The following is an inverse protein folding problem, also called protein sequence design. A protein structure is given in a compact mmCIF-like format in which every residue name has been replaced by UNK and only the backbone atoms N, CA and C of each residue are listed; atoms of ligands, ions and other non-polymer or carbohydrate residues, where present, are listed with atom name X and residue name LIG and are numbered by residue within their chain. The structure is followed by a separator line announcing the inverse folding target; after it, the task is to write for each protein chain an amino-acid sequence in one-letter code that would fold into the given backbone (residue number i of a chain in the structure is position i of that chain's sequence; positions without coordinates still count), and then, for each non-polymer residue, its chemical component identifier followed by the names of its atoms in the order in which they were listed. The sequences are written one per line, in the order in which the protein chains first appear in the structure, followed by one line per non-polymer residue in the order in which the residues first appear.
data_IF_046653421125
#
_entry.id   IF_046653421125
#
_cell.length_a   1.000
_cell.length_b   1.000
_cell.length_c   1.000
_cell.angle_alpha   90.00
_cell.angle_beta   90.00
_cell.angle_gamma   90.00
#
_symmetry.space_group_name_H-M   'P 1'
#
loop_
_entity.id
_entity.type
_entity.pdbx_description
1 polymer ?
#
# COMPACT_ATOMS: atom_id res chain seq x y z
N UNK A 1 20.95 -13.65 -6.61
CA UNK A 1 19.78 -13.36 -5.70
C UNK A 1 18.80 -12.44 -6.84
N UNK A 2 17.42 -12.86 -6.43
CA UNK A 2 16.79 -11.75 -7.05
C UNK A 2 16.94 -10.53 -6.06
N UNK A 3 16.91 -9.09 -7.55
CA UNK A 3 16.30 -7.78 -6.87
C UNK A 3 14.70 -7.74 -6.07
N UNK A 4 14.94 -7.22 -5.22
CA UNK A 4 14.13 -6.88 -4.54
C UNK A 4 13.20 -5.54 -4.70
N UNK A 5 12.73 -4.68 -5.71
CA UNK A 5 12.84 -3.58 -6.07
C UNK A 5 11.37 -3.01 -5.35
N UNK A 6 9.92 -3.80 -5.26
CA UNK A 6 8.44 -3.23 -4.64
C UNK A 6 8.31 -4.38 -3.90
N UNK A 7 8.04 -3.84 -2.88
CA UNK A 7 7.08 -4.57 -1.60
C UNK A 7 5.68 -3.92 -1.56
N UNK A 8 4.81 -5.06 -1.67
CA UNK A 8 3.51 -4.20 -1.49
C UNK A 8 2.49 -4.92 -0.26
N UNK A 9 2.17 -4.65 0.39
CA UNK A 9 1.33 -5.10 1.98
C UNK A 9 0.21 -4.86 2.20
N UNK A 10 -0.48 -6.00 2.48
CA UNK A 10 -2.05 -5.88 3.04
C UNK A 10 -2.21 -5.96 4.65
N UNK A 11 -2.16 -4.68 5.51
CA UNK A 11 -2.37 -4.91 6.72
C UNK A 11 -3.32 -5.31 7.36
N UNK A 12 -3.20 -6.61 7.01
CA UNK A 12 -4.50 -7.48 8.05
C UNK A 12 -4.68 -7.59 9.21
N UNK A 13 -5.82 -7.72 10.27
CA UNK A 13 -5.77 -8.56 11.10
C UNK A 13 -5.76 -7.14 12.61
N UNK A 14 -5.86 -5.72 12.38
CA UNK A 14 -6.08 -4.20 13.00
C UNK A 14 -7.02 -4.52 14.01
N UNK A 15 -8.23 -4.71 13.24
CA UNK A 15 -9.14 -4.68 14.64
C UNK A 15 -9.21 -5.64 15.29
N UNK A 16 -9.29 -6.87 14.92
CA UNK A 16 -8.93 -8.33 15.58
C UNK A 16 -8.15 -8.08 16.75
N UNK A 17 -6.97 -7.82 16.55
CA UNK A 17 -6.30 -7.73 17.31
C UNK A 17 -6.31 -6.80 18.47
N UNK A 18 -7.38 -5.68 17.97
CA UNK A 18 -7.68 -4.30 19.25
C UNK A 18 -8.42 -4.85 19.84
N UNK A 19 -9.99 -5.88 19.54
CA UNK A 19 -10.65 -6.11 20.31
C UNK A 19 -9.66 -7.05 20.99
N UNK A 20 -9.55 -8.38 20.92
CA UNK A 20 -8.75 -8.98 21.85
C UNK A 20 -7.79 -8.73 22.70
N UNK A 21 -7.42 -7.32 22.83
CA UNK A 21 -6.53 -6.83 23.63
C UNK A 21 -7.28 -5.63 24.33
N UNK A 22 -7.72 -4.98 23.89
CA UNK A 22 -8.90 -3.72 24.54
C UNK A 22 -10.04 -3.84 24.22
N UNK A 23 -10.57 -4.71 23.69
CA UNK A 23 -12.04 -4.87 23.32
C UNK A 23 -12.51 -3.20 22.07
N UNK A 24 -11.58 -2.83 21.30
CA UNK A 24 -11.65 -2.01 20.49
C UNK A 24 -10.77 -2.05 19.47
N UNK A 25 -11.69 -1.56 18.20
CA UNK A 25 -11.36 -1.89 17.07
C UNK A 25 -10.55 -1.14 16.25
N UNK A 26 -10.22 0.40 17.02
CA UNK A 26 -9.46 1.86 16.47
C UNK A 26 -8.31 1.50 17.42
N UNK A 27 -8.19 0.84 18.76
CA UNK A 27 -7.26 0.23 19.50
C UNK A 27 -5.82 -0.35 18.61
N UNK A 28 -6.64 -1.35 17.77
CA UNK A 28 -5.84 -1.93 16.63
C UNK A 28 -4.85 -1.32 15.96
N UNK A 29 -5.97 -0.31 15.14
CA UNK A 29 -5.53 0.42 14.36
C UNK A 29 -4.26 1.52 14.42
N UNK A 30 -4.42 2.23 16.07
CA UNK A 30 -3.52 3.07 16.35
C UNK A 30 -2.42 2.44 16.51
N UNK A 31 -2.25 1.09 16.97
CA UNK A 31 -1.23 0.15 17.19
C UNK A 31 -0.76 -0.45 15.88
N UNK A 32 -0.67 -0.62 14.92
CA UNK A 32 -0.51 -0.94 13.50
C UNK A 32 -0.07 0.25 12.82
N UNK A 33 -0.06 1.71 13.36
CA UNK A 33 0.97 2.81 12.83
C UNK A 33 2.14 2.17 13.17
N UNK A 34 2.89 1.86 14.68
CA UNK A 34 4.25 1.79 15.15
C UNK A 34 4.99 0.15 14.14
N UNK A 35 4.20 -0.30 13.60
CA UNK A 35 4.37 -1.92 12.46
C UNK A 35 4.35 -1.07 11.01
N UNK A 36 4.08 0.09 10.51
CA UNK A 36 4.20 1.35 9.41
C UNK A 36 5.07 0.98 9.58
N UNK A 37 6.08 2.11 10.84
CA UNK A 37 6.81 2.96 10.87
C UNK A 37 8.37 2.01 11.10
N UNK A 38 7.87 0.60 11.62
CA UNK A 38 9.40 0.03 11.81
C UNK A 38 9.50 -0.74 10.23
N UNK A 39 8.31 -1.27 9.57
CA UNK A 39 8.19 -1.70 7.84
C UNK A 39 8.92 -1.01 6.70
N UNK A 40 8.78 0.36 7.07
CA UNK A 40 9.41 1.31 6.41
C UNK A 40 10.78 1.19 6.80
N UNK A 41 10.88 1.94 7.89
CA UNK A 41 12.80 1.83 8.82
C UNK A 41 13.39 0.32 7.76
N UNK A 42 13.09 -1.07 7.55
CA UNK A 42 13.33 -2.02 7.68
C UNK A 42 13.33 -1.88 5.86
N UNK A 43 12.54 -1.73 5.29
CA UNK A 43 12.59 -1.52 3.69
C UNK A 43 13.61 -0.40 3.43
N UNK A 44 13.46 0.78 3.78
CA UNK A 44 15.02 2.16 3.81
C UNK A 44 16.46 0.82 4.33
N UNK A 45 16.14 0.15 5.13
CA UNK A 45 17.79 -0.60 5.64
C UNK A 45 18.27 -1.44 4.43
N UNK A 46 17.17 -2.24 3.91
CA UNK A 46 17.34 -3.39 2.51
C UNK A 46 17.42 -2.52 1.55
N UNK A 47 17.48 -1.30 1.50
CA UNK A 47 17.48 -1.00 -0.12
C UNK A 47 16.38 -0.80 -0.70
N UNK A 48 15.18 -1.40 -0.37
CA UNK A 48 13.97 -1.45 -1.31
C UNK A 48 13.65 0.24 -1.59
N UNK A 49 13.30 -0.13 -3.09
CA UNK A 49 12.95 1.34 -3.73
C UNK A 49 11.72 1.71 -3.39
N UNK A 50 10.89 0.32 -3.44
CA UNK A 50 9.14 1.11 -3.96
C UNK A 50 8.65 0.03 -2.65
N UNK A 51 7.58 0.58 -1.76
CA UNK A 51 7.13 0.37 -0.53
C UNK A 51 5.41 0.36 -1.24
N UNK A 52 4.41 -0.30 -1.09
CA UNK A 52 3.30 -0.36 -1.35
C UNK A 52 2.53 -0.56 -0.01
N UNK A 53 1.09 0.10 0.82
CA UNK A 53 0.46 -0.43 1.73
C UNK A 53 -0.41 -0.07 1.81
N UNK A 54 -1.45 -1.06 1.90
CA UNK A 54 -3.08 -1.12 1.35
C UNK A 54 -3.68 -0.15 2.94
N UNK A 55 -4.06 0.57 2.53
CA UNK A 55 -4.58 1.53 3.76
C UNK A 55 -5.71 2.10 3.96
N UNK A 56 -6.36 2.13 3.03
CA UNK A 56 -8.31 1.93 2.65
C UNK A 56 -8.65 1.62 1.58
N UNK A 57 -9.64 0.63 1.23
CA UNK A 57 -10.09 0.19 0.49
C UNK A 57 -11.19 0.64 0.43
N UNK A 58 -11.44 0.56 -1.42
CA UNK A 58 -12.83 0.99 -1.49
C UNK A 58 -14.12 0.29 -0.90
N UNK A 59 -14.04 -0.74 -0.05
CA UNK A 59 -14.91 -1.70 0.59
C UNK A 59 -15.19 -1.28 2.12
N UNK A 60 -14.49 -0.53 2.63
CA UNK A 60 -13.88 0.09 3.74
C UNK A 60 -14.88 1.24 4.00
N UNK A 61 -15.15 1.63 2.98
CA UNK A 61 -16.95 3.18 2.77
C UNK A 61 -17.95 1.58 3.86
N UNK A 62 -18.06 0.43 3.96
CA UNK A 62 -19.13 -0.46 4.34
C UNK A 62 -19.01 -0.77 6.16
N UNK A 63 -18.36 -0.04 6.23
CA UNK A 63 -17.54 0.13 8.34
C UNK A 63 -18.61 1.19 8.70
N UNK A 64 -18.97 0.99 10.02
CA UNK A 64 -19.65 2.07 10.82
C UNK A 64 -18.97 3.13 10.76
N UNK A 65 -19.66 4.37 10.93
CA UNK A 65 -19.12 5.77 10.35
C UNK A 65 -18.16 6.04 11.77
N UNK A 66 -18.46 5.71 12.80
CA UNK A 66 -16.95 5.77 13.68
C UNK A 66 -15.97 4.98 13.63
N UNK A 67 -15.80 3.86 12.91
CA UNK A 67 -14.81 3.54 12.38
C UNK A 67 -14.06 4.36 11.37
N UNK A 68 -14.78 4.42 10.65
CA UNK A 68 -14.10 5.57 9.40
C UNK A 68 -13.83 6.75 10.02
N UNK A 69 -14.18 7.58 10.13
CA UNK A 69 -13.81 8.96 11.06
C UNK A 69 -12.53 8.72 11.48
N UNK A 70 -12.45 7.72 12.42
CA UNK A 70 -11.39 7.14 13.28
C UNK A 70 -10.22 7.08 12.24
N UNK A 71 -10.46 6.07 11.30
CA UNK A 71 -9.28 5.75 10.68
C UNK A 71 -8.87 7.15 9.77
N UNK A 72 -9.48 7.98 9.31
CA UNK A 72 -9.37 9.19 8.20
C UNK A 72 -8.61 9.93 9.34
N UNK A 73 -9.47 10.57 10.93
CA UNK A 73 -8.65 10.94 11.58
C UNK A 73 -6.68 10.38 11.88
N UNK A 74 -6.58 9.90 12.06
CA UNK A 74 -5.44 8.63 12.07
C UNK A 74 -4.71 8.82 11.05
N UNK A 75 -5.27 8.59 10.32
CA UNK A 75 -4.13 9.32 8.60
C UNK A 75 -3.82 10.70 8.34
N UNK A 76 -4.61 11.56 9.14
CA UNK A 76 -4.52 13.06 9.22
C UNK A 76 -3.74 12.95 9.98
N UNK A 77 -3.35 12.83 11.21
CA UNK A 77 -2.66 13.04 12.18
C UNK A 77 -1.21 12.50 12.02
N UNK A 78 -0.99 11.54 11.71
CA UNK A 78 -0.07 10.67 11.97
C UNK A 78 0.49 11.22 10.08
N UNK A 79 -0.22 11.78 9.39
CA UNK A 79 0.72 12.41 8.41
C UNK A 79 1.02 13.51 8.21
N UNK A 80 0.40 14.67 9.56
CA UNK A 80 0.85 15.40 9.81
C UNK A 80 2.01 15.89 10.91
N UNK A 81 1.71 14.69 12.01
CA UNK A 81 2.96 14.51 12.83
C UNK A 81 4.50 14.25 12.17
N UNK A 82 4.21 13.40 11.46
CA UNK A 82 5.59 12.52 10.67
C UNK A 82 5.75 13.20 9.78
N UNK A 83 5.56 14.66 9.20
CA UNK A 83 5.82 15.37 7.82
C UNK A 83 7.48 15.61 7.26
N UNK A 84 7.76 16.09 8.61
CA UNK A 84 9.45 16.67 8.84
C UNK A 84 10.43 15.41 9.67
N UNK A 85 10.06 14.60 10.17
CA UNK A 85 10.49 13.30 9.47
C UNK A 85 10.88 12.49 8.41
N UNK A 86 9.20 12.20 7.64
CA UNK A 86 9.06 11.68 6.32
C UNK A 86 10.34 12.45 5.44
N UNK A 87 10.46 14.15 5.80
CA UNK A 87 10.92 14.42 4.53
C UNK A 87 13.07 14.22 5.00
N UNK A 88 12.72 14.37 6.53
CA UNK A 88 14.35 14.38 6.82
C UNK A 88 14.88 13.04 6.06
N UNK A 89 14.16 12.02 6.26
CA UNK A 89 14.31 10.80 6.15
C UNK A 89 14.53 10.18 4.79
N UNK A 90 14.31 11.31 3.63
CA UNK A 90 14.39 11.30 2.28
C UNK A 90 13.06 10.15 1.73
N UNK A 91 11.96 10.03 2.37
CA UNK A 91 10.72 9.24 1.91
C UNK A 91 10.07 10.07 0.91
N UNK A 92 10.06 9.71 -0.12
CA UNK A 92 8.52 10.19 -0.91
C UNK A 92 6.85 9.48 -0.72
N UNK A 93 6.55 10.33 -0.30
CA UNK A 93 5.01 9.77 -0.62
C UNK A 93 4.51 9.79 -1.67
N UNK A 94 3.73 8.96 -2.20
CA UNK A 94 2.70 8.92 -3.40
C UNK A 94 1.52 7.87 -2.71
N UNK A 95 -0.17 8.70 -2.74
CA UNK A 95 -1.04 8.48 -2.89
C UNK A 95 -1.57 7.45 -4.23
N UNK A 96 -1.85 6.11 -3.94
CA UNK A 96 -3.15 5.63 -5.39
C UNK A 96 -4.10 5.41 -4.87
N UNK A 97 -5.24 5.61 -5.49
CA UNK A 97 -6.84 5.47 -5.20
C UNK A 97 -7.21 6.65 -5.89
N UNK A 98 -8.72 6.49 -5.92
CA UNK A 98 -9.78 7.41 -6.08
C UNK A 98 -9.64 8.78 -5.14
N UNK A 99 -9.31 10.02 -5.57
CA UNK A 99 -9.42 11.12 -5.20
C UNK A 99 -10.68 11.35 -4.74
N UNK A 100 -11.96 11.67 -5.27
CA UNK A 100 -13.04 11.39 -5.02
C UNK A 100 -13.64 10.91 -4.22
N UNK A 101 -14.42 11.62 -3.10
CA UNK A 101 -15.27 11.09 -2.23
C UNK A 101 -14.31 11.35 -1.05
N UNK A 102 -13.34 11.15 -0.98
CA UNK A 102 -12.14 11.27 0.21
C UNK A 102 -12.45 13.24 1.25
N UNK A 103 -12.77 13.17 2.14
CA UNK A 103 -13.51 14.37 3.23
C UNK A 103 -12.09 15.63 2.53
N UNK A 104 -12.26 16.55 2.29
CA UNK A 104 -11.74 17.46 1.39
C UNK A 104 -10.49 18.29 2.08
N UNK A 105 -10.26 17.75 3.06
CA UNK A 105 -9.15 18.25 4.37
C UNK A 105 -8.03 16.92 3.79
N UNK A 106 -8.43 16.10 3.93
CA UNK A 106 -7.80 15.15 3.53
C UNK A 106 -7.13 15.13 2.28
N UNK A 107 -8.16 15.38 1.16
CA UNK A 107 -7.29 15.75 -0.30
C UNK A 107 -6.45 17.04 -0.07
N UNK A 108 -6.39 18.08 1.01
CA UNK A 108 -5.60 19.21 1.48
C UNK A 108 -4.00 18.65 1.91
N UNK A 109 -4.01 17.87 2.97
CA UNK A 109 -3.09 16.95 3.32
C UNK A 109 -2.37 15.88 2.35
N UNK A 110 -3.16 15.43 1.75
CA UNK A 110 -2.49 14.41 0.62
C UNK A 110 -1.10 15.31 -0.68
N UNK A 111 -2.50 16.28 -0.93
CA UNK A 111 -1.35 17.30 -2.00
C UNK A 111 -0.52 18.15 -0.98
N UNK A 112 -0.26 18.78 -0.29
CA UNK A 112 0.48 19.20 0.44
C UNK A 112 1.78 18.54 1.27
N UNK A 113 1.78 17.45 1.21
CA UNK A 113 2.89 15.77 1.41
C UNK A 113 3.24 15.13 0.66
N UNK A 114 2.77 14.86 -0.90
CA UNK A 114 3.00 15.01 -2.22
C UNK A 114 3.91 15.94 -2.47
N UNK A 115 3.77 17.02 -2.52
CA UNK A 115 4.70 18.22 -2.66
C UNK A 115 5.89 18.27 -2.11
N UNK A 116 6.29 18.07 -0.87
CA UNK A 116 6.51 18.60 0.53
C UNK A 116 7.83 17.57 0.52
N UNK A 117 7.21 16.33 -0.30
CA UNK A 117 8.16 14.93 -0.36
C UNK A 117 8.77 14.44 -1.66
N UNK A 118 8.68 15.26 -2.71
CA UNK A 118 8.15 15.40 -4.33
C UNK A 118 9.83 15.16 -4.65
N UNK A 119 11.02 16.03 -4.11
CA UNK A 119 12.08 15.81 -4.50
C UNK A 119 13.11 14.61 -3.46
N UNK A 120 12.24 13.62 -2.35
CA UNK A 120 12.92 13.08 -2.00
C UNK A 120 12.89 11.50 -2.58
N UNK A 121 13.84 10.38 -2.97
CA UNK A 121 14.71 9.72 -3.61
C UNK A 121 14.86 8.33 -2.63
N UNK A 122 14.75 8.28 -1.72
CA UNK A 122 15.46 7.54 -1.03
C UNK A 122 14.68 5.91 -0.68
N UNK A 123 13.14 6.36 -0.31
CA UNK A 123 12.19 5.47 -0.82
C UNK A 123 10.75 6.03 -1.18
N UNK A 124 10.25 5.59 -2.56
CA UNK A 124 8.83 5.65 -2.45
C UNK A 124 7.51 5.05 -2.05
N UNK A 125 7.44 5.68 -1.08
CA UNK A 125 5.93 5.16 -0.18
C UNK A 125 4.71 5.34 -0.82
N UNK A 126 4.14 4.80 -1.49
CA UNK A 126 2.85 4.33 -1.64
C UNK A 126 1.79 3.97 -0.66
N UNK A 127 0.94 4.82 -0.54
CA UNK A 127 -0.33 4.60 0.57
C UNK A 127 -1.63 4.30 -0.32
N UNK A 128 -2.06 3.06 -0.73
CA UNK A 128 -3.04 2.77 -1.37
C UNK A 128 -4.70 3.13 -0.62
N UNK A 129 -5.10 4.28 -0.82
CA UNK A 129 -5.88 5.32 0.05
C UNK A 129 -7.71 5.41 -0.68
N UNK A 130 -8.20 5.05 -0.54
CA UNK A 130 -9.56 5.07 -1.48
C UNK A 130 -9.56 3.75 -2.70
N UNK A 131 -8.87 3.09 -2.57
CA UNK A 131 -8.60 1.58 -3.97
C UNK A 131 -9.28 0.89 -3.61
N UNK A 132 -9.66 0.26 -4.96
CA UNK A 132 -9.82 -0.94 -5.20
C UNK A 132 -9.20 -1.04 -6.70
N UNK A 133 -8.82 -2.62 -7.52
CA UNK A 133 -8.11 -2.82 -8.34
C UNK A 133 -9.29 -2.50 -9.44
N UNK A 134 -10.26 -3.48 -9.30
CA UNK A 134 -11.66 -3.28 -10.15
C UNK A 134 -12.04 -2.00 -10.51
N UNK A 135 -11.88 -0.94 -9.61
CA UNK A 135 -11.95 0.48 -10.15
C UNK A 135 -11.00 1.14 -10.63
N UNK A 136 -10.09 0.58 -10.21
CA UNK A 136 -8.90 1.11 -11.34
C UNK A 136 -8.73 0.72 -12.51
N UNK A 137 -9.07 -0.65 -12.74
CA UNK A 137 -8.75 -1.27 -14.16
C UNK A 137 -10.53 -0.53 -14.90
N UNK A 138 -11.56 -0.64 -14.33
CA UNK A 138 -12.61 -0.05 -14.75
C UNK A 138 -11.99 1.66 -15.24
N UNK A 139 -11.54 2.22 -14.44
CA UNK A 139 -10.99 3.97 -14.75
C UNK A 139 -10.20 3.77 -15.89
N UNK A 140 -9.26 3.43 -16.33
CA UNK A 140 -8.45 2.94 -17.08
C UNK A 140 -8.82 2.73 -18.28
N UNK A 141 -9.94 1.89 -18.53
CA UNK A 141 -10.57 1.47 -19.68
C UNK A 141 -11.21 2.58 -20.22
N UNK A 142 -12.18 3.08 -18.96
CA UNK A 142 -12.59 4.54 -19.58
C UNK A 142 -11.92 5.45 -20.18
N UNK A 143 -10.52 6.16 -19.49
CA UNK A 143 -9.64 7.08 -19.77
C UNK A 143 -9.70 6.71 -21.50
N UNK A 144 -9.30 5.12 -21.48
CA UNK A 144 -8.82 4.99 -22.88
C UNK A 144 -9.82 4.74 -23.91
N UNK A 145 -11.37 4.85 -23.57
CA UNK A 145 -12.20 4.36 -24.67
C UNK A 145 -12.91 5.59 -24.99
N UNK A 146 -12.49 6.65 -23.90
CA UNK A 146 -12.69 8.06 -24.75
C UNK A 146 -11.63 9.03 -25.43
N UNK A 147 -10.40 8.21 -26.02
CA UNK A 147 -9.52 8.49 -26.30
C UNK A 147 -9.45 7.73 -28.03
N UNK A 148 -10.88 8.67 -28.99
CA UNK A 148 -10.94 8.27 -30.04
C UNK A 148 -9.70 7.83 -30.56
N UNK A 149 -9.95 6.30 -31.77
CA UNK A 149 -8.71 5.84 -32.45
C UNK A 149 -7.48 5.81 -32.03
N UNK A 150 -7.23 5.25 -30.99
CA UNK A 150 -6.07 4.63 -30.00
C UNK A 150 -5.97 3.01 -30.25
N UNK A 151 -4.96 2.79 -30.78
CA UNK A 151 -4.92 0.97 -30.18
C UNK A 151 -4.83 0.69 -28.88
N UNK A 152 -5.51 -0.16 -28.38
CA UNK A 152 -5.30 -0.41 -26.97
C UNK A 152 -3.78 -1.45 -26.94
N UNK A 153 -3.06 -1.33 -26.51
CA UNK A 153 -2.39 -1.80 -25.83
C UNK A 153 -1.67 -1.82 -24.28
N UNK A 154 -0.99 -2.42 -23.78
CA UNK A 154 -0.37 -2.92 -22.42
C UNK A 154 0.08 -2.07 -21.83
N UNK A 155 0.84 -1.68 -22.72
CA UNK A 155 1.93 -0.25 -22.03
C UNK A 155 0.52 1.60 -21.59
N UNK A 156 0.16 1.26 -23.00
CA UNK A 156 -1.23 2.21 -23.04
C UNK A 156 -1.93 2.42 -21.67
N UNK A 157 -2.40 0.68 -21.09
CA UNK A 157 -3.42 0.40 -20.28
C UNK A 157 -2.93 1.10 -18.94
N UNK A 158 -1.61 0.47 -18.67
CA UNK A 158 -0.69 1.12 -17.50
C UNK A 158 -0.53 2.30 -17.22
N UNK A 159 -0.38 2.85 -18.29
CA UNK A 159 -0.31 4.41 -18.52
C UNK A 159 -1.51 4.92 -17.60
N UNK A 160 -2.32 4.86 -17.65
CA UNK A 160 -3.75 4.88 -16.97
C UNK A 160 -4.06 4.39 -15.54
N UNK A 161 -3.15 3.75 -14.91
CA UNK A 161 -3.23 2.94 -13.98
C UNK A 161 -2.89 3.96 -12.76
N UNK A 162 -3.13 4.13 -11.57
CA UNK A 162 -3.08 4.86 -10.50
C UNK A 162 -1.38 4.42 -10.13
N UNK A 163 -0.45 3.52 -10.48
CA UNK A 163 0.75 2.85 -10.51
C UNK A 163 1.05 3.44 -11.61
N UNK A 164 0.78 3.72 -12.41
CA UNK A 164 1.93 4.21 -13.86
C UNK A 164 3.08 4.33 -13.36
N UNK A 165 3.54 5.11 -12.36
CA UNK A 165 4.97 5.93 -11.88
C UNK A 165 5.80 4.55 -11.49
N UNK A 166 5.38 3.41 -11.30
CA UNK A 166 6.12 2.88 -10.03
C UNK A 166 6.07 1.39 -10.82
N UNK A 167 7.24 0.87 -10.42
CA UNK A 167 7.07 -0.90 -10.95
C UNK A 167 6.27 -2.20 -10.26
N UNK A 168 5.76 -2.84 -10.81
CA UNK A 168 5.18 -4.19 -10.69
C UNK A 168 5.56 -4.24 -8.87
N UNK A 169 4.76 -4.86 -7.98
CA UNK A 169 5.31 -5.68 -7.04
C UNK A 169 6.61 -6.59 -7.11
N UNK A 170 7.42 -6.98 -7.02
CA UNK A 170 8.19 -8.40 -6.97
C UNK A 170 7.24 -9.21 -5.73
N UNK A 171 7.24 -8.56 -4.70
CA UNK A 171 6.66 -9.36 -3.26
C UNK A 171 5.21 -8.89 -3.07
N UNK A 172 4.46 -9.96 -2.47
CA UNK A 172 3.37 -9.41 -1.36
C UNK A 172 3.04 -9.96 -0.75
N UNK A 173 2.71 -9.14 1.09
CA UNK A 173 3.05 -9.88 2.20
C UNK A 173 1.47 -9.53 3.06
N UNK A 174 0.86 -10.68 3.21
CA UNK A 174 -0.35 -10.22 3.58
C UNK A 174 -0.70 -10.67 5.39
N UNK A 175 -0.83 -10.12 6.20
CA UNK A 175 -0.86 -10.46 7.94
C UNK A 175 -2.01 -10.93 8.08
N UNK A 176 -3.05 -11.69 8.81
CA UNK A 176 -4.07 -12.18 9.53
C UNK A 176 -4.70 -12.86 8.96
N UNK A 177 -3.69 -14.32 8.72
CA UNK A 177 -3.83 -15.12 8.48
C UNK A 177 -5.24 -15.58 6.89
N UNK A 178 -5.76 -14.61 6.40
CA UNK A 178 -6.42 -14.86 4.76
C UNK A 178 -5.87 -14.80 3.47
N UNK A 179 -6.38 -15.89 2.74
CA UNK A 179 -5.44 -15.86 1.48
C UNK A 179 -6.36 -15.78 0.76
N UNK A 180 -6.59 -14.05 0.81
CA UNK A 180 -7.07 -13.83 -0.66
C UNK A 180 -6.47 -12.16 -1.12
N UNK A 181 -6.29 -11.56 -2.52
CA UNK A 181 -5.78 -10.36 -2.29
C UNK A 181 -6.64 -9.13 -2.32
N UNK A 182 -7.92 -9.33 -1.97
CA UNK A 182 -9.30 -8.34 -1.33
C UNK A 182 -9.32 -6.88 -2.26
N UNK A 183 -9.38 -7.23 -3.67
CA UNK A 183 -9.61 -6.15 -4.45
C UNK A 183 -7.74 -5.03 -4.47
N UNK A 184 -6.60 -5.74 -4.32
CA UNK A 184 -5.63 -4.90 -4.09
C UNK A 184 -4.77 -5.14 -4.95
N UNK A 185 -4.26 -4.51 -5.90
CA UNK A 185 -3.11 -4.29 -6.79
C UNK A 185 -3.50 -6.03 -8.46
N UNK A 186 -4.72 -6.10 -8.52
CA UNK A 186 -4.73 -7.38 -9.05
C UNK A 186 -4.38 -7.32 -10.63
N UNK A 187 -3.95 -6.06 -11.49
CA UNK A 187 -3.03 -6.13 -12.54
C UNK A 187 -1.17 -6.79 -11.85
N UNK A 188 -1.04 -5.57 -10.86
CA UNK A 188 0.07 -5.35 -10.67
C UNK A 188 1.15 -6.44 -10.17
N UNK A 189 -0.14 -7.56 -9.47
CA UNK A 189 0.74 -8.66 -8.61
C UNK A 189 0.51 -9.92 -9.52
N UNK A 190 0.59 -10.01 -11.22
CA UNK A 190 1.01 -10.86 -11.99
C UNK A 190 1.81 -11.90 -11.64
N UNK A 191 3.00 -11.27 -11.48
CA UNK A 191 4.09 -12.09 -11.20
C UNK A 191 4.91 -12.15 -10.22
N UNK A 192 4.22 -11.46 -8.99
CA UNK A 192 4.22 -11.06 -7.43
C UNK A 192 4.53 -12.38 -6.85
N UNK A 193 5.78 -12.71 -6.19
CA UNK A 193 5.81 -13.68 -4.78
C UNK A 193 4.87 -12.84 -4.16
N UNK A 194 4.08 -14.34 -3.61
CA UNK A 194 2.78 -14.12 -2.50
C UNK A 194 2.67 -14.37 -1.29
N UNK A 195 3.31 -14.18 -0.18
CA UNK A 195 3.17 -14.61 1.70
C UNK A 195 2.00 -14.66 2.24
N UNK A 196 1.30 -14.93 2.50
CA UNK A 196 0.08 -14.74 3.38
C UNK A 196 0.44 -15.62 5.08
N UNK A 197 0.56 -14.51 6.31
CA UNK A 197 1.32 -14.44 7.23
C UNK A 197 -0.06 -14.92 8.35
N UNK A 198 0.09 -15.54 9.15
CA UNK A 198 -0.95 -15.80 10.39
C UNK A 198 -1.11 -14.74 11.00
N UNK A 199 0.04 -14.20 11.55
CA UNK A 199 -0.08 -13.00 12.32
C UNK A 199 -0.78 -11.88 12.25
N UNK A 200 -1.14 -11.26 12.94
CA UNK A 200 -1.98 -10.05 12.76
C UNK A 200 -1.12 -8.53 12.60
N UNK A 201 -1.59 -7.67 12.01
CA UNK A 201 -0.46 -6.76 11.95
C UNK A 201 -0.32 -6.01 13.07
N UNK A 202 -0.56 -5.82 14.38
CA UNK A 202 0.22 -5.01 14.93
C UNK A 202 1.61 -6.06 15.73
N UNK A 203 1.37 -7.68 15.89
CA UNK A 203 1.80 -8.38 16.11
C UNK A 203 3.41 -8.31 14.92
N UNK A 204 3.25 -7.80 13.79
CA UNK A 204 4.54 -8.29 12.55
C UNK A 204 5.59 -7.17 12.78
N UNK A 205 6.20 -7.80 13.16
CA UNK A 205 8.24 -7.19 13.49
C UNK A 205 8.96 -7.29 12.08
N UNK A 206 9.80 -6.55 12.41
CA UNK A 206 10.85 -6.75 11.83
C UNK A 206 11.41 -8.05 11.54
N UNK A 207 11.52 -8.65 12.17
CA UNK A 207 12.07 -10.24 12.27
C UNK A 207 11.59 -11.06 11.42
N UNK A 208 9.97 -10.88 11.20
CA UNK A 208 9.28 -11.55 10.45
C UNK A 208 9.32 -11.18 8.88
N UNK A 209 10.08 -9.40 8.95
CA UNK A 209 9.99 -9.08 7.65
C UNK A 209 10.93 -9.58 7.36
N UNK A 210 12.15 -9.65 7.34
CA UNK A 210 13.45 -9.67 6.69
C UNK A 210 13.25 -11.57 6.64
N UNK A 211 12.57 -12.71 7.45
CA UNK A 211 12.52 -13.67 7.27
C UNK A 211 11.78 -13.65 5.48
N UNK A 212 10.93 -13.08 5.50
CA UNK A 212 10.74 -13.36 4.02
C UNK A 212 11.15 -12.83 2.76
N UNK A 213 11.88 -11.76 3.55
CA UNK A 213 12.39 -10.97 2.63
C UNK A 213 13.72 -11.94 2.10
N UNK A 214 14.45 -12.74 2.74
CA UNK A 214 15.89 -13.94 2.72
C UNK A 214 14.80 -14.76 2.10
N UNK A 215 13.45 -15.29 2.31
CA UNK A 215 12.79 -16.37 1.67
C UNK A 215 12.57 -15.70 -0.26
N UNK A 216 12.40 -14.84 -0.15
CA UNK A 216 12.09 -14.51 -1.86
C UNK A 216 13.29 -14.21 -2.37
N UNK A 217 14.23 -13.90 -1.87
CA UNK A 217 15.93 -14.11 -2.62
C UNK A 217 16.03 -15.45 -3.32
N UNK A 218 15.45 -16.64 -2.55
CA UNK A 218 16.19 -18.13 -2.49
C UNK A 218 14.72 -18.49 -3.81
N UNK A 219 14.03 -17.44 -3.89
CA UNK A 219 13.00 -18.41 -4.91
C UNK A 219 13.88 -18.65 -6.26
N UNK A 220 13.47 -19.39 -7.40
CA UNK A 220 13.59 -19.16 -8.46
C UNK A 220 12.49 -18.74 -8.92
N UNK A 221 12.69 -17.57 -9.85
CA UNK A 221 11.52 -16.90 -10.61
C UNK A 221 12.12 -17.13 -11.95
N UNK A 222 11.22 -17.85 -12.68
CA UNK A 222 11.65 -18.09 -14.43
C UNK A 222 10.72 -17.39 -15.33
N UNK A 223 9.15 -16.25 -14.89
CA UNK A 223 8.72 -15.76 -15.82
C UNK A 223 8.18 -16.18 -16.74
N UNK A 224 7.80 -17.75 -16.85
CA UNK A 224 7.43 -18.11 -18.01
C UNK A 224 8.11 -18.72 -18.53
N UNK A 225 9.88 -18.43 -18.56
CA UNK A 225 10.40 -19.18 -19.67
C UNK A 225 11.23 -19.84 -18.41
N UNK A 226 11.57 -21.15 -19.33
CA UNK A 226 12.87 -22.24 -19.53
C UNK A 226 13.50 -22.06 -18.34
#
# INVERSE_FOLDING_TARGET
MNQLNHVAIIMDGNGRWGLKKKNSRNYGHLKGIKTVEKVIKCSVKQNIPYLTLYTFSTENWKRPDNEINFLFNLIRTSLKKNLNKIIRQGIKINIIGNKKGLPKDIIRIIKLIENKTFNNNRIVLSLALNYGSKEEILNACKIISNKKKKKISIEKFEENLYTKNIPDPDLMIRTGGNKRLSNFLLWQLAYAEIFFINKLWPEFNEIDYYKIINKFHKIKRNFGTI
#
